data_IF_895683246666
#
_entry.id   IF_895683246666
#
_cell.length_a   1.000
_cell.length_b   1.000
_cell.length_c   1.000
_cell.angle_alpha   90.00
_cell.angle_beta   90.00
_cell.angle_gamma   90.00
#
_symmetry.space_group_name_H-M   'P 1'
#
loop_
_entity.id
_entity.type
_entity.pdbx_description
1 polymer ?
#
# COMPACT_ATOMS: atom_id res chain seq x y z
N UNK A 1 -35.25 -14.71 -37.07
CA UNK A 1 -36.12 -14.70 -36.13
C UNK A 1 -35.43 -15.69 -34.64
N UNK A 2 -34.39 -14.86 -33.82
CA UNK A 2 -34.11 -13.57 -33.43
C UNK A 2 -34.48 -14.80 -32.03
N UNK A 3 -32.61 -14.17 -31.31
CA UNK A 3 -32.51 -13.87 -30.31
C UNK A 3 -32.65 -14.84 -28.95
N UNK A 4 -31.82 -15.09 -28.03
CA UNK A 4 -30.92 -14.39 -27.11
C UNK A 4 -29.32 -14.79 -26.85
N UNK A 5 -28.86 -13.93 -27.27
CA UNK A 5 -27.53 -14.22 -26.77
C UNK A 5 -27.27 -12.69 -25.58
N UNK A 6 -27.73 -12.74 -24.62
CA UNK A 6 -26.96 -12.04 -23.63
C UNK A 6 -27.45 -12.65 -22.04
N UNK A 7 -26.18 -12.17 -21.41
CA UNK A 7 -26.18 -12.41 -19.95
C UNK A 7 -25.75 -13.60 -19.07
N UNK A 8 -24.20 -13.55 -20.16
CA UNK A 8 -22.96 -13.67 -19.50
C UNK A 8 -21.81 -12.65 -19.03
N UNK A 9 -22.25 -11.84 -18.29
CA UNK A 9 -21.42 -10.79 -18.08
C UNK A 9 -20.60 -11.72 -16.82
N UNK A 10 -19.59 -12.40 -16.52
CA UNK A 10 -18.49 -12.57 -16.09
C UNK A 10 -17.73 -11.97 -15.81
N UNK A 11 -17.87 -11.89 -14.11
CA UNK A 11 -17.23 -11.08 -13.37
C UNK A 11 -16.20 -10.94 -13.41
N UNK A 12 -15.31 -9.86 -13.98
CA UNK A 12 -13.88 -10.09 -14.18
C UNK A 12 -13.19 -9.62 -13.07
N UNK A 13 -13.52 -9.98 -11.45
CA UNK A 13 -12.74 -9.43 -10.61
C UNK A 13 -12.66 -10.50 -9.60
N UNK A 14 -11.72 -11.66 -9.42
CA UNK A 14 -11.60 -12.41 -8.09
C UNK A 14 -10.34 -12.66 -7.87
N UNK A 15 -9.47 -11.97 -8.16
CA UNK A 15 -8.46 -12.26 -7.19
C UNK A 15 -8.43 -11.61 -5.92
N UNK A 16 -9.14 -11.89 -4.53
CA UNK A 16 -9.19 -11.32 -3.32
C UNK A 16 -7.52 -11.51 -2.99
N UNK A 17 -7.09 -10.47 -2.63
CA UNK A 17 -5.40 -10.21 -1.78
C UNK A 17 -5.68 -10.86 -0.24
N UNK A 18 -4.90 -12.12 0.00
CA UNK A 18 -5.06 -13.04 1.58
C UNK A 18 -4.77 -11.79 2.51
N UNK A 19 -5.90 -11.56 3.47
CA UNK A 19 -6.24 -10.58 5.09
C UNK A 19 -4.49 -11.20 5.03
N UNK A 20 -3.76 -10.36 5.65
CA UNK A 20 -2.41 -10.20 6.99
C UNK A 20 -2.67 -10.12 8.12
N UNK A 21 -2.01 -11.13 8.83
CA UNK A 21 -2.40 -11.09 10.60
C UNK A 21 -1.56 -10.11 11.11
N UNK A 22 -0.58 -10.06 10.41
CA UNK A 22 0.70 -8.80 10.73
C UNK A 22 -0.39 -7.85 10.29
N UNK A 23 -0.56 -7.30 9.34
CA UNK A 23 -1.66 -6.01 9.77
C UNK A 23 -3.16 -5.93 10.11
N UNK A 24 -3.67 -7.04 10.39
CA UNK A 24 -4.55 -6.91 11.07
C UNK A 24 -4.51 -6.52 13.10
N UNK A 25 -2.82 -7.31 13.08
CA UNK A 25 -2.33 -6.67 14.54
C UNK A 25 -2.21 -5.47 14.64
N UNK A 26 -1.29 -4.55 13.65
CA UNK A 26 -1.81 -3.00 13.51
C UNK A 26 -2.61 -2.15 13.34
N UNK A 27 -3.78 -2.65 12.85
CA UNK A 27 -5.04 -2.32 12.90
C UNK A 27 -5.99 -2.16 14.20
N UNK A 28 -5.44 -3.33 14.76
CA UNK A 28 -5.96 -3.65 16.74
C UNK A 28 -5.07 -2.64 17.51
N UNK A 29 -3.89 -2.24 17.08
CA UNK A 29 -3.63 -1.20 18.15
C UNK A 29 -3.84 -0.11 17.98
N UNK A 30 -4.65 0.22 16.25
CA UNK A 30 -4.83 1.51 16.13
C UNK A 30 -6.35 1.44 16.96
N UNK A 31 -7.23 0.55 16.64
CA UNK A 31 -8.63 0.38 17.19
C UNK A 31 -8.45 0.44 19.29
N UNK A 32 -7.25 -0.05 19.27
CA UNK A 32 -7.50 0.23 21.20
C UNK A 32 -6.99 1.42 21.55
N UNK A 33 -6.84 2.06 20.31
CA UNK A 33 -5.52 3.13 21.03
C UNK A 33 -4.54 3.13 21.86
N UNK A 34 -3.99 2.29 21.21
CA UNK A 34 -2.73 1.82 21.92
C UNK A 34 -1.24 2.73 21.47
N UNK A 35 -1.42 4.03 22.28
CA UNK A 35 -0.37 5.10 21.91
C UNK A 35 1.17 5.21 21.89
N UNK A 36 1.12 4.33 23.18
CA UNK A 36 2.78 4.12 23.24
C UNK A 36 3.16 3.40 22.75
N UNK A 37 2.20 2.39 21.62
CA UNK A 37 3.02 1.07 20.71
C UNK A 37 2.98 1.89 19.89
N UNK A 38 2.10 2.70 19.39
CA UNK A 38 2.53 3.36 17.39
C UNK A 38 3.15 4.36 18.10
N UNK A 39 3.80 5.28 18.64
CA UNK A 39 4.78 5.63 18.99
C UNK A 39 5.78 5.16 18.85
N UNK A 40 6.40 4.28 19.69
CA UNK A 40 7.45 3.41 19.10
C UNK A 40 7.67 2.74 17.98
N UNK A 41 6.70 2.80 17.47
CA UNK A 41 6.43 2.12 15.65
C UNK A 41 6.70 3.16 15.04
N UNK A 42 6.40 4.25 15.12
CA UNK A 42 6.23 5.72 14.29
C UNK A 42 7.97 5.94 14.38
N UNK A 43 8.63 5.84 15.44
CA UNK A 43 10.03 5.93 15.80
C UNK A 43 11.03 5.29 14.19
N UNK A 44 10.62 4.20 13.49
CA UNK A 44 11.02 3.46 13.11
C UNK A 44 11.67 4.13 12.01
N UNK A 45 10.82 5.53 11.78
CA UNK A 45 10.80 6.12 10.12
C UNK A 45 12.14 6.90 10.34
N UNK A 46 12.56 7.27 11.21
CA UNK A 46 14.22 7.93 11.58
C UNK A 46 15.20 7.06 11.21
N UNK A 47 15.11 6.09 11.28
CA UNK A 47 15.67 5.00 10.98
C UNK A 47 15.94 3.93 9.24
N UNK A 48 17.16 3.24 9.35
CA UNK A 48 16.76 2.22 8.51
C UNK A 48 15.78 1.15 8.97
N UNK A 49 15.10 0.34 8.04
CA UNK A 49 14.22 -0.96 8.42
C UNK A 49 14.97 -1.84 9.10
N UNK A 50 14.50 -1.77 10.69
CA UNK A 50 15.41 -3.12 11.49
C UNK A 50 16.38 -2.99 12.44
N UNK A 51 16.50 -1.47 12.15
CA UNK A 51 17.21 -1.00 12.84
C UNK A 51 17.15 -0.28 13.97
N UNK A 52 15.85 0.45 14.40
CA UNK A 52 14.93 0.66 15.51
C UNK A 52 14.69 -0.62 16.76
N UNK A 53 15.57 -0.04 17.44
CA UNK A 53 15.63 -0.97 19.18
C UNK A 53 14.46 -0.75 19.63
N UNK A 54 13.68 0.01 19.42
CA UNK A 54 12.16 0.31 20.57
C UNK A 54 10.90 -0.37 19.61
N UNK A 55 11.51 -0.73 17.99
CA UNK A 55 10.24 -1.59 17.73
C UNK A 55 10.42 -3.43 18.44
N UNK A 56 11.76 -3.87 18.40
CA UNK A 56 11.96 -4.88 18.70
C UNK A 56 10.94 -5.60 18.92
N UNK A 57 10.05 -5.44 20.34
CA UNK A 57 9.23 -6.19 21.37
C UNK A 57 8.02 -5.82 20.52
N UNK A 58 7.75 -5.29 19.57
CA UNK A 58 6.58 -5.53 18.76
C UNK A 58 6.78 -6.15 17.17
N UNK A 59 7.28 -6.01 16.89
CA UNK A 59 8.07 -6.58 15.61
C UNK A 59 8.96 -8.06 15.08
N UNK A 60 9.52 -8.42 16.86
CA UNK A 60 10.23 -9.49 16.48
C UNK A 60 9.47 -10.66 16.63
N UNK A 61 8.34 -10.95 17.26
CA UNK A 61 7.46 -12.02 17.31
C UNK A 61 6.90 -12.48 15.95
N UNK A 62 7.23 -11.85 14.69
CA UNK A 62 6.30 -11.57 13.80
C UNK A 62 7.03 -12.28 12.73
N UNK A 63 8.68 -11.90 12.44
CA UNK A 63 9.52 -12.03 12.14
C UNK A 63 10.53 -13.53 12.09
N UNK A 64 10.41 -14.47 13.63
CA UNK A 64 10.61 -15.92 13.80
C UNK A 64 10.22 -17.05 12.59
N UNK A 65 9.44 -16.57 11.64
CA UNK A 65 9.18 -17.63 10.86
C UNK A 65 9.77 -16.58 9.14
N UNK A 66 10.14 -15.53 9.22
CA UNK A 66 10.47 -15.01 8.10
C UNK A 66 11.56 -14.95 7.68
N UNK A 67 11.88 -15.54 6.70
CA UNK A 67 13.32 -15.37 5.77
C UNK A 67 13.39 -14.21 4.57
N UNK A 68 14.95 -14.25 4.73
CA UNK A 68 15.34 -13.39 3.61
C UNK A 68 15.35 -11.92 4.32
N UNK A 69 16.25 -10.70 4.13
CA UNK A 69 16.68 -9.55 4.68
C UNK A 69 15.16 -8.46 3.89
N UNK A 70 14.99 -8.81 2.82
CA UNK A 70 13.91 -7.98 2.09
C UNK A 70 12.68 -8.43 3.58
N UNK A 71 11.79 -9.79 3.66
CA UNK A 71 11.11 -9.45 3.92
C UNK A 71 10.66 -8.85 5.29
N UNK A 72 12.22 -9.70 6.18
CA UNK A 72 11.98 -8.31 7.24
C UNK A 72 11.71 -7.09 7.93
N UNK A 73 13.13 -6.79 6.75
CA UNK A 73 12.68 -5.10 6.96
C UNK A 73 11.46 -4.69 6.60
N UNK A 74 10.79 -5.20 5.45
CA UNK A 74 9.34 -4.66 4.88
C UNK A 74 8.52 -4.82 6.27
N UNK A 75 8.83 -5.66 6.76
CA UNK A 75 7.36 -5.21 8.58
C UNK A 75 7.88 -4.34 9.60
N UNK A 76 9.04 -3.92 9.50
CA UNK A 76 9.43 -2.56 10.30
C UNK A 76 9.07 -1.48 9.50
N UNK A 77 9.40 -1.41 7.95
CA UNK A 77 8.88 -0.28 7.17
C UNK A 77 7.01 0.15 7.40
N UNK A 78 6.92 -1.13 7.53
CA UNK A 78 4.64 -0.88 7.07
C UNK A 78 4.81 -0.64 8.82
N UNK A 79 5.12 -1.17 9.49
CA UNK A 79 4.90 -0.60 11.03
C UNK A 79 4.97 0.55 10.97
N UNK A 80 5.96 1.15 10.53
CA UNK A 80 6.53 2.61 10.96
C UNK A 80 5.53 3.46 10.29
N UNK A 81 5.30 3.07 8.86
CA UNK A 81 4.07 3.81 7.92
C UNK A 81 2.98 3.59 8.73
N UNK A 82 2.00 2.31 9.18
CA UNK A 82 1.05 2.30 9.56
C UNK A 82 0.88 3.27 11.11
N UNK A 83 1.64 2.95 11.60
CA UNK A 83 1.78 4.11 12.67
C UNK A 83 2.05 5.33 12.31
N UNK A 84 2.76 6.11 11.71
CA UNK A 84 2.45 7.40 10.74
C UNK A 84 1.45 7.82 10.44
N UNK A 85 0.66 7.45 9.61
CA UNK A 85 -1.24 7.30 9.34
C UNK A 85 -1.93 5.95 9.52
N UNK A 86 -1.99 5.92 10.51
CA UNK A 86 -3.03 4.94 11.07
C UNK A 86 -4.52 4.88 10.68
N UNK A 87 -4.82 5.00 9.27
CA UNK A 87 -6.10 4.90 8.82
C UNK A 87 -6.40 3.66 7.72
N UNK A 88 -6.94 2.72 7.78
CA UNK A 88 -6.83 1.43 7.28
C UNK A 88 -8.32 2.22 5.72
N UNK A 89 -8.01 1.50 4.63
CA UNK A 89 -8.77 1.27 3.70
C UNK A 89 -9.37 0.19 3.06
N UNK A 90 -10.63 -0.09 2.86
CA UNK A 90 -10.63 -1.54 2.76
C UNK A 90 -10.50 -2.25 1.01
N UNK A 91 -10.22 -0.95 0.10
CA UNK A 91 -10.28 -1.44 -1.35
C UNK A 91 -9.27 -0.17 -2.24
N UNK A 92 -8.62 -0.68 -2.87
CA UNK A 92 -7.77 0.06 -3.99
C UNK A 92 -6.23 -0.30 -3.48
N UNK A 93 -5.44 -0.09 -4.50
CA UNK A 93 -3.87 0.12 -4.35
C UNK A 93 -3.42 1.61 -4.31
N UNK A 94 -1.86 1.45 -4.11
CA UNK A 94 -1.28 2.83 -4.32
C UNK A 94 -1.46 3.74 -5.30
N UNK A 95 -1.81 3.23 -6.34
CA UNK A 95 -2.15 4.08 -7.85
C UNK A 95 -3.31 4.89 -8.27
N UNK A 96 -4.71 4.06 -7.08
CA UNK A 96 -5.35 4.61 -6.51
C UNK A 96 -5.62 5.95 -5.80
N UNK A 97 -4.41 5.88 -4.94
CA UNK A 97 -4.05 6.76 -4.03
C UNK A 97 -4.01 7.88 -4.20
N UNK A 98 -2.35 7.75 -5.44
CA UNK A 98 -2.53 9.06 -5.87
C UNK A 98 -2.89 9.33 -6.87
N UNK A 99 -4.34 8.54 -7.95
CA UNK A 99 -5.22 9.08 -8.72
C UNK A 99 -5.86 9.62 -7.97
N UNK A 100 -6.16 9.90 -6.88
CA UNK A 100 -7.45 10.36 -5.75
C UNK A 100 -6.90 11.58 -5.27
N UNK A 101 -5.24 11.79 -5.18
CA UNK A 101 -4.65 12.79 -4.91
C UNK A 101 -4.56 13.56 -5.64
N UNK A 102 -4.06 13.13 -7.17
CA UNK A 102 -4.42 14.13 -8.77
C UNK A 102 -5.33 14.85 -9.06
N UNK A 103 -6.54 14.15 -8.92
CA UNK A 103 -7.87 14.71 -9.35
C UNK A 103 -8.13 15.63 -7.99
N UNK A 104 -7.87 15.70 -6.81
CA UNK A 104 -7.97 16.50 -5.86
C UNK A 104 -7.36 17.71 -5.70
N UNK A 105 -5.55 18.05 -6.12
CA UNK A 105 -4.79 19.22 -6.73
C UNK A 105 -4.68 19.89 -7.66
N UNK A 106 -5.48 18.74 -8.73
CA UNK A 106 -5.22 19.77 -9.86
C UNK A 106 -3.95 19.42 -10.46
N UNK A 107 -2.68 19.44 -9.87
CA UNK A 107 -1.43 19.42 -9.99
C UNK A 107 -0.85 17.86 -10.71
N UNK A 108 -1.30 17.32 -12.10
CA UNK A 108 -1.31 16.12 -12.03
C UNK A 108 0.36 15.83 -12.73
N UNK A 109 1.15 16.41 -13.16
CA UNK A 109 2.06 16.32 -13.83
C UNK A 109 3.41 16.00 -12.88
N UNK A 110 3.39 16.99 -11.68
CA UNK A 110 4.21 16.86 -10.61
C UNK A 110 4.25 15.09 -9.77
N UNK A 111 2.63 14.83 -9.77
CA UNK A 111 2.45 13.66 -9.19
C UNK A 111 2.66 12.59 -9.78
N UNK A 112 2.38 12.47 -11.37
CA UNK A 112 2.53 11.39 -12.20
C UNK A 112 4.02 11.05 -12.43
N UNK A 113 4.58 12.13 -12.33
CA UNK A 113 6.53 12.13 -12.23
C UNK A 113 6.63 11.34 -11.14
N UNK A 114 6.71 12.05 -9.55
CA UNK A 114 6.50 11.17 -8.44
C UNK A 114 6.08 9.66 -8.52
N UNK A 115 4.87 9.25 -9.13
CA UNK A 115 4.30 7.94 -9.10
C UNK A 115 5.34 7.27 -10.24
N UNK A 116 5.81 7.59 -11.33
CA UNK A 116 6.10 6.93 -12.23
C UNK A 116 7.96 6.62 -11.45
N UNK A 117 8.69 7.80 -10.85
CA UNK A 117 9.69 7.36 -10.14
C UNK A 117 9.40 5.95 -9.19
N UNK A 118 8.45 6.00 -7.80
CA UNK A 118 7.94 5.16 -7.31
C UNK A 118 7.52 3.47 -8.17
N UNK A 119 7.09 3.78 -8.98
CA UNK A 119 6.98 2.44 -10.07
C UNK A 119 8.27 2.03 -10.25
N UNK A 120 9.11 2.29 -10.63
CA UNK A 120 10.69 2.14 -11.47
C UNK A 120 11.77 2.44 -9.72
N UNK A 121 11.38 2.22 -8.62
CA UNK A 121 12.07 1.73 -7.55
C UNK A 121 12.80 0.99 -7.74
N UNK A 122 13.61 0.73 -7.23
CA UNK A 122 14.38 -0.72 -6.87
C UNK A 122 14.19 -0.82 -5.24
N UNK A 123 14.43 -2.07 -5.16
CA UNK A 123 14.43 -2.34 -3.49
C UNK A 123 15.15 -1.51 -2.55
N UNK A 124 15.87 -0.77 -2.54
CA UNK A 124 16.55 -0.11 -1.92
C UNK A 124 16.18 1.27 -2.06
N UNK A 125 15.78 1.73 -2.72
CA UNK A 125 14.31 3.02 -3.04
C UNK A 125 13.51 3.09 -2.47
N UNK A 126 13.40 1.99 -2.56
CA UNK A 126 11.70 1.28 -2.31
C UNK A 126 10.80 2.02 -0.88
N UNK A 127 11.49 1.84 0.14
CA UNK A 127 11.76 2.15 1.51
C UNK A 127 11.03 3.83 1.46
N UNK A 128 12.53 4.44 0.82
CA UNK A 128 12.03 6.18 0.57
C UNK A 128 11.13 6.68 -0.03
N UNK A 129 10.31 6.31 -1.65
CA UNK A 129 9.69 6.17 -1.90
C UNK A 129 8.23 6.00 -1.89
N UNK A 130 8.10 5.20 -0.92
CA UNK A 130 6.92 4.59 -0.23
C UNK A 130 6.56 5.83 0.85
N UNK A 131 7.49 6.08 1.67
CA UNK A 131 7.56 7.03 2.83
C UNK A 131 7.20 8.17 2.37
N UNK A 132 7.00 9.23 1.29
CA UNK A 132 6.61 10.49 0.66
C UNK A 132 5.58 10.05 0.24
N UNK A 133 5.25 8.58 -0.27
CA UNK A 133 3.45 8.83 -1.07
C UNK A 133 2.73 8.26 -0.27
N UNK A 134 3.04 7.87 1.12
CA UNK A 134 1.98 7.74 2.74
C UNK A 134 2.43 9.12 3.53
N UNK A 135 3.00 9.51 3.12
CA UNK A 135 3.44 11.29 3.86
C UNK A 135 2.59 12.12 3.22
N UNK A 136 2.13 12.21 1.55
CA UNK A 136 1.44 12.86 0.76
C UNK A 136 -0.52 11.88 0.75
N UNK A 137 -0.36 11.02 0.67
CA UNK A 137 -1.59 10.20 1.25
C UNK A 137 -2.72 10.80 2.75
N UNK A 138 -1.42 10.85 4.05
CA UNK A 138 -1.54 11.60 4.89
C UNK A 138 -2.24 12.91 5.11
N UNK A 139 -1.31 13.78 4.13
CA UNK A 139 -1.58 15.34 4.25
C UNK A 139 -3.01 15.59 2.97
N UNK A 140 -3.67 14.60 2.47
CA UNK A 140 -5.15 14.20 2.03
C UNK A 140 -5.85 13.79 3.02
N UNK A 141 -5.40 13.00 3.82
CA UNK A 141 -6.21 12.62 4.64
C UNK A 141 -7.00 11.15 4.09
N UNK A 142 -6.79 10.89 2.90
CA UNK A 142 -6.36 9.44 2.18
C UNK A 142 -5.96 8.44 2.89
N UNK A 143 -7.01 7.09 3.35
CA UNK A 143 -6.98 5.69 4.13
C UNK A 143 -5.90 5.06 2.94
N UNK A 144 -5.34 3.92 3.59
CA UNK A 144 -4.35 2.88 2.52
C UNK A 144 -4.86 1.64 2.86
N UNK A 145 -5.58 0.75 1.76
CA UNK A 145 -5.10 -0.30 2.09
C UNK A 145 -3.88 -0.94 2.26
N UNK A 146 -3.80 -1.42 3.81
CA UNK A 146 -2.17 -1.89 4.13
C UNK A 146 -2.51 -3.45 3.88
N UNK A 147 -3.25 -4.19 4.10
CA UNK A 147 -3.26 -5.59 3.30
C UNK A 147 -2.74 -5.33 1.85
N UNK A 148 -3.17 -4.88 0.87
CA UNK A 148 -2.85 -4.88 -0.32
C UNK A 148 -1.70 -3.69 -0.57
N UNK A 149 -0.98 -3.10 0.21
CA UNK A 149 0.03 -2.13 0.06
C UNK A 149 0.81 -3.33 0.88
N UNK A 150 0.72 -3.81 1.76
CA UNK A 150 2.24 -5.20 2.07
C UNK A 150 2.42 -6.28 1.40
N UNK A 151 1.00 -6.81 0.67
CA UNK A 151 0.80 -8.05 -0.03
C UNK A 151 1.78 -7.64 -1.38
N UNK A 152 1.37 -6.39 -2.02
CA UNK A 152 2.05 -5.80 -3.29
C UNK A 152 4.15 -6.10 -3.30
N UNK A 153 4.47 -4.98 -1.55
CA UNK A 153 5.70 -4.94 -1.77
C UNK A 153 6.06 -6.36 -1.28
N UNK A 154 5.35 -6.79 -0.40
CA UNK A 154 5.88 -8.35 -0.35
C UNK A 154 7.31 -9.15 -1.35
N UNK A 155 6.43 -8.66 -2.77
CA UNK A 155 6.37 -9.26 -3.81
C UNK A 155 7.59 -8.91 -4.95
N UNK A 156 7.72 -7.32 -4.84
CA UNK A 156 8.48 -6.23 -4.96
C UNK A 156 9.70 -6.60 -6.15
N UNK A 157 10.41 -6.94 -5.08
CA UNK A 157 11.96 -7.74 -5.56
C UNK A 157 12.08 -9.08 -6.17
N UNK A 158 11.00 -9.73 -6.52
CA UNK A 158 10.60 -10.75 -7.35
C UNK A 158 9.90 -11.21 -8.56
N UNK A 159 9.30 -9.72 -8.93
CA UNK A 159 8.19 -10.00 -9.68
C UNK A 159 8.44 -10.29 -11.03
N UNK A 160 8.39 -11.59 -11.96
CA UNK A 160 8.53 -11.76 -12.75
C UNK A 160 7.31 -12.07 -13.53
N UNK A 161 6.42 -12.54 -12.87
CA UNK A 161 4.92 -13.24 -13.13
C UNK A 161 3.98 -12.35 -13.26
N UNK A 162 3.92 -11.43 -12.27
CA UNK A 162 3.00 -10.59 -11.83
C UNK A 162 3.53 -9.13 -11.05
N UNK A 163 3.90 -8.34 -11.83
CA UNK A 163 3.99 -6.87 -11.81
C UNK A 163 3.12 -5.97 -10.85
N UNK A 164 3.35 -6.11 -9.45
CA UNK A 164 2.22 -5.06 -8.70
C UNK A 164 2.75 -3.55 -9.18
N UNK A 165 3.81 -3.21 -9.77
CA UNK A 165 3.66 -2.06 -10.57
C UNK A 165 2.96 -1.73 -12.09
N UNK A 166 2.67 -2.77 -12.63
CA UNK A 166 1.63 -2.92 -13.52
C UNK A 166 0.10 -2.64 -13.23
N UNK A 167 -0.20 -3.23 -12.31
CA UNK A 167 -1.66 -3.09 -11.31
C UNK A 167 -1.88 -1.84 -10.58
N UNK A 168 -0.74 -1.27 -10.18
CA UNK A 168 -0.62 0.50 -9.84
C UNK A 168 -0.86 0.98 -10.94
N UNK A 169 -0.09 0.93 -11.81
CA UNK A 169 -0.42 1.63 -13.22
C UNK A 169 -2.00 1.63 -14.00
N UNK A 170 -2.01 0.77 -14.08
CA UNK A 170 -3.46 0.92 -13.82
C UNK A 170 -4.75 1.12 -13.21
N UNK A 171 -4.58 1.34 -11.94
CA UNK A 171 -5.31 2.15 -11.25
C UNK A 171 -4.97 3.74 -11.28
N UNK A 172 -3.54 3.89 -11.56
CA UNK A 172 -3.35 5.75 -11.55
C UNK A 172 -4.00 6.12 -12.91
N UNK A 173 -3.56 5.56 -14.03
CA UNK A 173 -4.02 6.04 -15.29
C UNK A 173 -5.32 5.94 -15.76
N UNK A 174 -5.46 4.63 -15.12
CA UNK A 174 -7.57 5.10 -15.45
C UNK A 174 -8.47 5.55 -15.91
N UNK A 175 -8.67 5.00 -17.15
CA UNK A 175 -9.38 6.37 -18.07
C UNK A 175 -10.56 7.04 -17.42
N UNK A 176 -11.28 8.42 -17.38
CA UNK A 176 -12.22 8.75 -16.66
C UNK A 176 -13.03 8.07 -17.46
N UNK A 177 -14.09 7.59 -16.82
CA UNK A 177 -15.40 6.59 -16.89
C UNK A 177 -15.99 7.94 -17.27
N UNK A 178 -16.38 8.04 -18.58
CA UNK A 178 -17.17 9.24 -18.96
C UNK A 178 -18.74 8.53 -18.22
N UNK A 179 -19.30 9.47 -17.18
CA UNK A 179 -20.43 9.02 -16.56
C UNK A 179 -21.32 9.20 -17.86
N UNK A 180 -22.31 8.39 -18.22
CA UNK A 180 -23.03 9.19 -19.23
C UNK A 180 -24.18 9.71 -18.08
N UNK A 181 -24.42 10.65 -18.08
CA UNK A 181 -25.95 11.02 -17.72
C UNK A 181 -26.84 10.30 -18.56
N UNK A 182 -27.55 10.11 -18.38
CA UNK A 182 -29.22 9.58 -19.00
C UNK A 182 -29.88 10.57 -17.92
#
# INVERSE_FOLDING_TARGET
>A
MSENKQNKKEDKSKFKIPKSKFINYLEELANRDDRGVLAALRRGLQYEPGTCIDMYPHIIPWLQKIKGKWNRDLHYLIASLFAYHPSSGIIGNMGDVFRQISLGSGENNSLEQRFTTLLRSNPEDLAIHIRQAISLAKSKNIPINWHELFYDLKRWPYESNFPSYEKWANSFWKPKTKIENE
#
